data_IF_794262446618
#
_entry.id   IF_794262446618
#
_cell.length_a   1.000
_cell.length_b   1.000
_cell.length_c   1.000
_cell.angle_alpha   90.00
_cell.angle_beta   90.00
_cell.angle_gamma   90.00
#
_symmetry.space_group_name_H-M   'P 1'
#
loop_
_entity.id
_entity.type
_entity.pdbx_description
1 polymer ?
#
# COMPACT_ATOMS: atom_id res chain seq x y z
N UNK A 1 6.93 10.28 6.74
CA UNK A 1 7.08 9.58 8.30
C UNK A 1 6.86 9.73 9.30
N UNK A 2 7.82 11.05 10.17
CA UNK A 2 7.51 11.34 11.50
C UNK A 2 6.39 12.40 11.72
N UNK A 3 6.06 12.70 10.33
CA UNK A 3 4.77 14.12 10.40
C UNK A 3 3.85 13.57 10.18
N UNK A 4 3.23 12.04 10.21
CA UNK A 4 2.01 10.88 9.71
C UNK A 4 1.66 10.99 11.44
N UNK A 5 0.90 11.76 11.81
CA UNK A 5 0.08 11.63 13.44
C UNK A 5 -0.36 10.61 13.32
N UNK A 6 -1.20 9.98 12.53
CA UNK A 6 -2.20 8.39 12.09
C UNK A 6 -0.87 7.25 13.04
N UNK A 7 -0.08 7.22 11.85
CA UNK A 7 1.10 6.59 11.99
C UNK A 7 1.64 6.11 13.65
N UNK A 8 2.34 8.09 13.66
CA UNK A 8 2.87 8.31 14.85
C UNK A 8 1.76 7.34 16.18
N UNK A 9 0.90 8.00 16.29
CA UNK A 9 -0.11 7.48 17.46
C UNK A 9 -0.56 6.27 17.67
N UNK A 10 -0.58 5.10 16.26
CA UNK A 10 -0.46 4.01 16.23
C UNK A 10 0.78 3.41 16.82
N UNK A 11 1.79 3.55 16.42
CA UNK A 11 3.09 3.14 17.07
C UNK A 11 3.90 3.03 18.50
N UNK A 12 2.90 4.91 18.78
CA UNK A 12 3.27 5.48 20.40
C UNK A 12 1.99 4.50 21.21
N UNK A 13 1.14 4.14 20.72
CA UNK A 13 -0.14 3.84 21.63
C UNK A 13 0.43 1.94 21.50
N UNK A 14 0.74 1.81 20.40
CA UNK A 14 1.32 -0.08 20.44
C UNK A 14 2.12 -0.15 22.08
N UNK A 15 3.05 0.85 21.90
CA UNK A 15 4.34 0.76 22.38
C UNK A 15 3.65 0.45 24.08
N UNK A 16 3.05 2.33 24.05
CA UNK A 16 2.47 2.67 25.47
C UNK A 16 1.40 2.48 26.26
N UNK A 17 0.49 1.78 25.69
CA UNK A 17 -0.88 1.25 25.97
C UNK A 17 -0.31 -0.17 26.30
N UNK A 18 0.54 -0.74 26.13
CA UNK A 18 1.18 -2.42 26.38
C UNK A 18 2.89 -2.28 26.60
N UNK A 19 2.55 -1.22 27.62
CA UNK A 19 3.92 -1.26 28.50
C UNK A 19 4.39 -2.28 28.80
N UNK A 20 3.54 -2.65 29.98
CA UNK A 20 4.00 -4.25 30.87
C UNK A 20 4.79 -5.61 29.67
N UNK A 21 4.27 -5.20 28.25
CA UNK A 21 4.56 -6.39 27.39
C UNK A 21 6.37 -6.19 26.84
N UNK A 22 6.54 -4.67 26.90
CA UNK A 22 8.10 -4.31 27.22
C UNK A 22 8.54 -4.25 28.24
N UNK A 23 8.40 -4.05 29.21
CA UNK A 23 8.55 -4.18 30.71
C UNK A 23 10.09 -4.74 30.92
N UNK A 24 11.56 -4.93 31.18
CA UNK A 24 12.10 -5.60 31.17
C UNK A 24 12.35 -6.77 30.21
N UNK A 25 11.96 -6.24 28.92
CA UNK A 25 12.37 -7.44 27.86
C UNK A 25 13.42 -6.85 27.02
N UNK A 26 14.31 -7.74 26.35
CA UNK A 26 14.83 -7.35 25.03
C UNK A 26 14.00 -7.09 23.63
N UNK A 27 14.62 -5.30 22.97
CA UNK A 27 13.76 -5.75 22.06
C UNK A 27 14.42 -5.16 20.89
N UNK A 28 14.00 -5.59 19.57
CA UNK A 28 15.28 -5.16 18.69
C UNK A 28 14.32 -4.53 17.98
N UNK A 29 14.82 -3.19 16.99
CA UNK A 29 13.78 -2.22 16.25
C UNK A 29 14.67 -2.19 15.07
N UNK A 30 14.20 -3.09 13.81
CA UNK A 30 14.40 -3.26 12.39
C UNK A 30 13.97 -1.69 11.66
N UNK A 31 15.28 -1.35 11.12
CA UNK A 31 14.87 0.19 10.20
C UNK A 31 14.48 1.15 11.02
N UNK A 32 15.50 0.95 12.30
CA UNK A 32 15.18 2.71 13.22
C UNK A 32 15.17 3.75 12.71
N UNK A 33 15.83 3.94 11.28
CA UNK A 33 15.78 5.01 11.37
C UNK A 33 16.17 5.98 12.24
N UNK A 34 15.37 6.58 12.60
CA UNK A 34 15.64 8.15 13.30
C UNK A 34 16.12 7.69 14.81
N UNK A 35 15.24 6.00 14.96
CA UNK A 35 15.50 5.32 16.84
C UNK A 35 14.02 5.84 17.50
N UNK A 36 13.02 6.55 16.94
CA UNK A 36 11.93 6.85 17.40
C UNK A 36 11.15 5.80 18.21
N UNK A 37 11.23 4.43 17.66
CA UNK A 37 10.53 3.28 17.98
C UNK A 37 11.19 2.70 19.43
N UNK A 38 12.78 2.53 19.14
CA UNK A 38 13.47 2.53 20.07
C UNK A 38 13.59 3.18 21.37
N UNK A 39 13.28 4.20 20.64
CA UNK A 39 13.49 5.40 22.08
C UNK A 39 12.50 4.81 22.86
N UNK A 40 11.31 4.86 22.39
CA UNK A 40 9.79 4.63 23.19
C UNK A 40 9.78 3.39 23.79
N UNK A 41 10.61 2.07 23.34
CA UNK A 41 10.75 0.74 23.82
C UNK A 41 11.42 1.13 24.82
N UNK A 42 12.85 2.17 25.17
CA UNK A 42 13.30 1.89 26.09
C UNK A 42 12.70 2.90 27.30
N UNK A 43 11.65 3.75 26.39
CA UNK A 43 10.85 4.13 27.51
C UNK A 43 9.78 4.01 28.63
N UNK A 44 9.39 2.64 27.92
CA UNK A 44 8.15 1.82 28.12
C UNK A 44 8.91 0.92 29.57
N UNK A 45 10.04 0.60 29.20
CA UNK A 45 10.86 0.04 30.18
C UNK A 45 11.68 -1.34 29.70
N UNK A 46 11.34 -1.58 28.34
CA UNK A 46 12.65 -2.16 27.96
C UNK A 46 14.12 -2.50 28.73
N UNK A 47 14.16 -3.49 29.10
CA UNK A 47 15.62 -3.74 29.48
C UNK A 47 16.95 -3.37 29.00
N UNK A 48 16.88 -3.54 27.40
CA UNK A 48 17.92 -3.45 26.37
C UNK A 48 16.61 -3.34 24.77
N UNK A 49 17.49 -2.51 23.77
CA UNK A 49 16.84 -2.16 22.96
C UNK A 49 17.98 -2.31 21.91
N UNK A 50 17.96 -3.07 20.86
CA UNK A 50 18.74 -3.16 19.77
C UNK A 50 18.23 -2.54 18.48
N UNK A 51 18.86 -1.38 18.13
CA UNK A 51 18.42 -0.42 17.01
C UNK A 51 18.95 -0.44 15.39
N UNK A 52 18.90 -1.20 14.74
CA UNK A 52 19.09 -1.58 13.43
C UNK A 52 19.40 -0.56 12.63
N UNK A 53 20.09 0.37 11.81
CA UNK A 53 19.57 1.26 10.28
C UNK A 53 20.67 0.72 9.65
N UNK A 54 20.68 0.61 8.28
CA UNK A 54 21.16 0.64 7.30
C UNK A 54 22.47 1.51 7.26
N UNK A 55 21.94 2.29 7.00
CA UNK A 55 22.19 3.65 6.48
C UNK A 55 22.30 4.85 7.24
N UNK A 56 23.41 6.45 6.86
CA UNK A 56 23.98 6.77 7.83
C UNK A 56 22.85 7.55 8.83
N UNK A 57 21.67 7.37 8.62
CA UNK A 57 20.76 8.08 9.97
C UNK A 57 20.94 7.43 11.08
N UNK A 58 21.63 6.10 11.09
CA UNK A 58 21.85 5.30 12.09
C UNK A 58 22.53 6.14 13.26
N UNK A 59 23.53 7.28 12.72
CA UNK A 59 23.80 8.18 13.37
C UNK A 59 23.74 9.43 14.07
N UNK A 60 22.46 9.71 13.43
CA UNK A 60 21.68 10.39 13.40
C UNK A 60 20.22 9.86 15.04
N UNK A 61 20.18 8.44 14.77
CA UNK A 61 19.47 7.90 15.63
C UNK A 61 20.10 7.88 16.91
N UNK A 62 21.59 7.67 16.80
CA UNK A 62 22.34 7.52 17.44
C UNK A 62 22.76 8.88 18.42
N UNK A 63 22.25 10.06 17.88
CA UNK A 63 22.53 11.66 18.92
C UNK A 63 21.15 11.87 19.11
N UNK A 64 20.07 11.02 18.67
CA UNK A 64 18.82 11.13 19.42
C UNK A 64 18.78 10.32 20.72
N UNK A 65 19.31 9.54 20.51
CA UNK A 65 19.22 8.37 21.70
C UNK A 65 19.59 9.19 23.08
N UNK A 66 21.18 9.72 22.57
CA UNK A 66 21.92 10.36 23.96
C UNK A 66 21.08 11.56 24.35
N UNK A 67 20.46 12.04 23.48
CA UNK A 67 19.75 13.45 23.67
C UNK A 67 18.63 13.39 24.84
N UNK A 68 17.79 12.27 24.49
CA UNK A 68 16.82 11.76 25.00
C UNK A 68 17.45 10.60 26.46
N UNK A 69 18.34 10.63 26.55
CA UNK A 69 19.16 9.75 27.83
C UNK A 69 18.73 8.15 28.18
N UNK A 70 18.68 7.97 27.02
CA UNK A 70 17.83 6.17 27.30
C UNK A 70 19.65 5.64 26.24
N UNK A 71 20.11 5.98 26.09
CA UNK A 71 22.17 5.44 25.95
C UNK A 71 22.23 4.36 26.28
N UNK A 72 22.09 4.34 27.83
CA UNK A 72 22.68 2.96 28.81
C UNK A 72 21.80 1.41 28.35
N UNK A 73 20.48 2.06 27.65
CA UNK A 73 19.54 0.71 27.12
C UNK A 73 19.49 0.86 25.44
N UNK A 74 19.72 1.36 24.72
CA UNK A 74 19.98 1.54 23.44
C UNK A 74 21.15 1.24 22.61
N UNK A 75 21.38 0.77 21.96
CA UNK A 75 22.39 0.22 21.10
C UNK A 75 22.17 0.68 19.84
N UNK A 76 22.54 1.34 19.17
CA UNK A 76 22.37 1.88 17.56
C UNK A 76 23.36 0.83 17.11
N UNK A 77 22.83 -0.07 16.03
CA UNK A 77 23.76 -0.60 14.70
C UNK A 77 23.75 -0.13 13.28
N UNK A 78 24.82 0.29 13.03
CA UNK A 78 24.62 1.21 11.89
C UNK A 78 25.01 -0.57 10.82
N UNK A 79 24.02 -1.09 10.29
CA UNK A 79 24.29 -2.02 8.99
C UNK A 79 22.93 -2.45 8.71
N UNK A 80 22.85 -3.47 7.57
CA UNK A 80 21.64 -4.35 7.06
C UNK A 80 21.25 -5.35 8.38
N UNK A 81 20.22 -5.74 8.42
CA UNK A 81 19.78 -7.17 9.88
C UNK A 81 20.54 -8.05 9.07
N UNK A 82 20.41 -8.44 7.96
CA UNK A 82 20.99 -9.53 7.48
C UNK A 82 22.51 -9.48 7.83
N UNK A 83 23.43 -8.44 8.04
CA UNK A 83 24.87 -8.30 8.17
C UNK A 83 25.31 -7.80 9.20
N UNK A 84 24.18 -7.61 10.08
CA UNK A 84 24.76 -7.61 11.98
C UNK A 84 24.62 -8.41 12.61
N UNK A 85 25.69 -8.65 13.47
CA UNK A 85 25.28 -9.85 14.79
C UNK A 85 24.84 -8.88 16.11
N UNK A 86 23.63 -9.45 16.81
CA UNK A 86 23.38 -9.71 18.27
C UNK A 86 23.79 -10.59 18.88
N UNK A 87 24.32 -9.77 20.37
CA UNK A 87 25.08 -10.88 21.20
C UNK A 87 23.87 -11.99 22.11
N UNK A 88 22.89 -11.46 21.90
CA UNK A 88 21.59 -12.33 22.34
C UNK A 88 20.08 -12.37 21.59
N UNK A 89 19.38 -13.43 21.96
CA UNK A 89 17.98 -13.55 21.39
C UNK A 89 17.27 -12.30 21.79
N UNK A 90 16.43 -12.22 21.25
CA UNK A 90 15.06 -10.96 21.89
C UNK A 90 13.59 -11.67 21.84
N UNK A 91 12.81 -10.86 22.88
CA UNK A 91 11.56 -10.81 22.81
C UNK A 91 10.54 -10.09 22.42
N UNK A 92 11.17 -9.06 21.81
CA UNK A 92 10.28 -8.22 21.10
C UNK A 92 10.74 -7.91 19.95
N UNK A 93 10.36 -8.10 18.33
CA UNK A 93 10.88 -7.27 17.34
C UNK A 93 9.77 -6.91 17.21
N UNK A 94 10.05 -4.76 17.07
CA UNK A 94 9.11 -3.82 16.97
C UNK A 94 9.92 -3.60 15.13
N UNK A 95 9.20 -3.10 13.93
CA UNK A 95 9.23 -2.18 12.79
C UNK A 95 8.55 -1.38 12.10
N UNK A 96 8.76 -0.68 11.70
CA UNK A 96 7.80 0.07 10.81
C UNK A 96 8.30 -0.44 9.03
N UNK A 97 7.40 -1.54 8.64
CA UNK A 97 8.30 -2.01 7.15
C UNK A 97 7.59 -1.93 6.26
N UNK A 98 6.26 -1.21 6.41
CA UNK A 98 5.03 -1.36 5.49
C UNK A 98 5.66 -0.20 4.49
N UNK A 99 5.10 -1.20 3.02
CA UNK A 99 5.38 -0.22 1.76
C UNK A 99 3.92 0.15 1.59
N UNK A 100 3.88 0.98 0.14
CA UNK A 100 2.48 1.12 0.03
C UNK A 100 1.85 -0.16 -0.68
N UNK A 101 0.61 -0.36 -0.30
CA UNK A 101 -0.29 -1.59 -0.25
C UNK A 101 0.45 -2.60 0.18
N UNK A 102 0.87 -2.54 1.36
CA UNK A 102 1.28 -3.23 2.36
C UNK A 102 2.89 -3.51 2.13
N UNK A 103 2.69 -4.07 0.72
CA UNK A 103 4.26 -4.90 0.31
C UNK A 103 4.72 -4.40 -0.08
N UNK A 104 5.22 -3.21 -0.96
CA UNK A 104 5.88 -2.66 -1.59
C UNK A 104 7.31 -2.19 -0.88
N UNK A 105 8.38 -2.26 -1.63
CA UNK A 105 9.35 -1.90 -0.49
C UNK A 105 10.56 -3.32 -0.48
N UNK A 106 9.43 -4.65 -0.52
CA UNK A 106 9.40 -5.76 0.74
C UNK A 106 10.40 -5.88 1.70
N UNK A 107 10.54 -4.66 2.68
CA UNK A 107 11.04 -4.66 3.98
C UNK A 107 10.70 -5.91 4.84
N UNK A 108 9.09 -6.37 4.61
CA UNK A 108 8.95 -7.60 5.36
C UNK A 108 10.02 -8.51 5.17
N UNK A 109 10.89 -9.03 4.07
CA UNK A 109 11.63 -9.77 3.98
C UNK A 109 12.91 -9.92 5.66
N UNK A 110 13.54 -8.97 5.45
CA UNK A 110 14.57 -8.39 6.20
C UNK A 110 13.69 -8.60 7.73
N UNK A 111 12.56 -7.91 7.85
CA UNK A 111 11.97 -8.36 9.48
C UNK A 111 11.93 -10.00 9.89
N UNK A 112 11.27 -10.69 8.97
CA UNK A 112 11.51 -12.14 8.59
C UNK A 112 12.63 -12.57 9.02
N UNK A 113 13.60 -11.85 8.00
CA UNK A 113 14.94 -12.67 8.68
C UNK A 113 14.77 -12.70 10.31
N UNK A 114 15.16 -11.37 10.38
CA UNK A 114 15.40 -11.11 12.00
C UNK A 114 14.70 -11.72 13.03
N UNK A 115 13.21 -11.98 12.45
CA UNK A 115 12.28 -13.19 13.70
C UNK A 115 13.20 -14.64 13.30
N UNK A 116 13.64 -15.00 12.32
CA UNK A 116 13.97 -16.42 12.21
C UNK A 116 15.33 -16.49 12.93
N UNK A 117 16.11 -15.48 12.93
CA UNK A 117 17.67 -15.57 13.51
C UNK A 117 17.51 -15.71 14.70
N UNK A 118 16.58 -14.43 15.43
CA UNK A 118 16.98 -13.52 16.41
C UNK A 118 15.75 -13.25 17.63
N UNK A 119 14.61 -13.86 17.02
CA UNK A 119 13.73 -13.88 17.97
C UNK A 119 13.45 -15.30 18.86
N UNK A 120 13.50 -14.77 19.85
CA UNK A 120 13.36 -16.28 21.10
C UNK A 120 12.25 -17.03 20.67
N UNK A 121 12.25 -18.20 21.54
CA UNK A 121 10.71 -18.80 21.00
C UNK A 121 9.52 -18.41 22.08
N UNK A 122 8.27 -18.47 21.78
CA UNK A 122 7.45 -17.46 22.21
C UNK A 122 7.23 -15.91 22.03
N UNK A 123 8.40 -14.99 21.53
CA UNK A 123 8.63 -13.85 21.27
C UNK A 123 7.33 -12.90 20.34
N UNK A 124 7.40 -12.03 19.59
CA UNK A 124 6.63 -11.48 19.27
C UNK A 124 6.78 -10.16 18.50
N UNK A 125 6.37 -10.07 16.69
CA UNK A 125 6.08 -9.05 16.49
C UNK A 125 5.82 -7.79 16.59
N UNK A 126 5.75 -6.77 16.01
CA UNK A 126 4.98 -5.52 16.48
C UNK A 126 5.23 -4.86 14.92
N UNK A 127 4.38 -4.44 13.77
CA UNK A 127 3.34 -5.03 14.22
C UNK A 127 3.24 -6.72 14.13
N UNK A 128 1.98 -7.15 15.15
CA UNK A 128 1.47 -8.71 14.71
C UNK A 128 1.02 -9.72 13.61
N UNK A 129 -0.01 -8.61 13.21
CA UNK A 129 -0.86 -8.92 11.96
C UNK A 129 -0.91 -8.07 10.58
N UNK A 130 -1.24 -8.15 10.18
CA UNK A 130 -1.28 -7.63 8.66
C UNK A 130 -2.31 -7.69 7.83
N UNK A 131 -3.23 -6.67 7.14
CA UNK A 131 -4.34 -7.34 5.98
C UNK A 131 -4.89 -6.36 4.68
N UNK A 132 -4.77 -6.61 3.98
CA UNK A 132 -4.85 -5.99 2.66
C UNK A 132 -6.17 -5.78 2.20
N UNK A 133 -6.63 -4.81 1.47
CA UNK A 133 -8.35 -4.77 1.50
C UNK A 133 -8.12 -4.24 0.08
N UNK A 134 -9.49 -4.43 -1.33
CA UNK A 134 -9.76 -3.73 -2.11
C UNK A 134 -11.35 -3.58 -2.18
N UNK A 135 -11.28 -2.10 -3.02
CA UNK A 135 -12.69 -1.91 -3.11
C UNK A 135 -13.29 -1.39 -4.37
N UNK A 136 -14.03 -1.24 -4.93
CA UNK A 136 -14.67 -0.71 -6.51
C UNK A 136 -14.59 1.31 -5.67
N UNK A 137 -13.91 1.70 -6.61
CA UNK A 137 -14.22 3.25 -6.59
C UNK A 137 -14.62 3.96 -7.55
N UNK A 138 -15.06 5.08 -7.23
CA UNK A 138 -15.63 6.33 -8.31
C UNK A 138 -14.82 7.41 -8.07
N UNK A 139 -13.47 7.65 -8.33
CA UNK A 139 -12.38 8.75 -8.76
C UNK A 139 -12.28 8.69 -9.89
N UNK A 140 -12.29 10.41 -10.36
CA UNK A 140 -12.19 10.72 -11.92
C UNK A 140 -11.46 11.51 -12.00
N UNK A 141 -10.44 12.17 -11.33
CA UNK A 141 -10.16 13.34 -11.88
C UNK A 141 -8.19 12.83 -11.92
N UNK A 142 -7.48 12.25 -11.37
CA UNK A 142 -6.21 11.77 -11.32
C UNK A 142 -6.61 10.39 -12.64
N UNK A 143 -7.59 9.61 -12.77
CA UNK A 143 -7.50 8.88 -13.81
C UNK A 143 -7.36 9.82 -15.01
N UNK A 144 -8.69 10.15 -15.23
CA UNK A 144 -8.57 11.29 -16.16
C UNK A 144 -7.75 12.12 -16.83
N UNK A 145 -6.42 12.60 -15.79
CA UNK A 145 -5.75 13.75 -16.19
C UNK A 145 -4.49 12.89 -16.27
N UNK A 146 -4.25 11.54 -16.12
CA UNK A 146 -3.48 10.31 -16.97
C UNK A 146 -4.13 10.02 -18.25
N UNK A 147 -5.02 9.71 -18.45
CA UNK A 147 -5.63 9.40 -19.76
C UNK A 147 -5.55 10.17 -21.07
N UNK A 148 -5.71 11.89 -20.06
CA UNK A 148 -5.33 12.86 -20.89
C UNK A 148 -4.18 13.05 -21.32
N UNK A 149 -3.45 12.89 -19.97
CA UNK A 149 -1.69 12.89 -20.70
C UNK A 149 -1.02 12.00 -21.63
N UNK A 150 -1.56 10.34 -21.55
CA UNK A 150 -1.31 9.48 -22.58
C UNK A 150 -1.95 9.83 -24.21
N UNK A 151 -3.12 10.94 -24.04
CA UNK A 151 -3.77 11.44 -25.47
C UNK A 151 -2.62 12.39 -25.93
N UNK A 152 -2.56 13.50 -24.87
CA UNK A 152 -1.43 14.71 -25.72
C UNK A 152 -0.28 14.09 -26.04
N UNK A 153 0.41 12.84 -25.47
CA UNK A 153 1.53 11.99 -25.80
C UNK A 153 1.70 11.39 -27.16
N UNK A 154 0.59 10.60 -27.22
CA UNK A 154 0.76 10.43 -28.42
C UNK A 154 -0.30 11.38 -29.61
N UNK A 155 -0.80 12.43 -29.24
CA UNK A 155 -0.92 13.63 -30.34
C UNK A 155 0.66 14.45 -30.82
N UNK A 156 1.12 14.41 -29.87
CA UNK A 156 2.47 14.81 -30.13
C UNK A 156 4.01 13.88 -30.77
N UNK A 157 3.76 12.65 -30.92
CA UNK A 157 4.17 11.78 -31.19
C UNK A 157 4.02 11.43 -33.02
N UNK A 158 2.65 11.73 -32.83
CA UNK A 158 1.84 11.75 -34.24
C UNK A 158 2.19 13.35 -35.03
N UNK A 159 2.08 14.24 -34.28
CA UNK A 159 3.44 15.62 -35.13
C UNK A 159 4.44 15.19 -34.81
N UNK A 160 5.58 15.13 -34.12
CA UNK A 160 6.74 14.72 -33.85
C UNK A 160 7.58 14.28 -34.93
N UNK A 161 7.11 12.58 -35.39
CA UNK A 161 7.24 11.83 -36.12
C UNK A 161 7.38 12.29 -37.80
N UNK A 162 6.26 12.58 -38.45
CA UNK A 162 6.45 12.57 -39.63
C UNK A 162 6.93 14.51 -39.79
N UNK A 163 7.25 15.21 -38.97
CA UNK A 163 7.76 16.73 -38.93
C UNK A 163 9.40 16.34 -38.85
N UNK A 164 9.63 15.32 -38.08
CA UNK A 164 11.01 14.97 -38.13
C UNK A 164 11.62 13.90 -39.77
N UNK A 165 10.67 12.94 -40.13
CA UNK A 165 10.98 12.90 -41.94
C UNK A 165 11.10 13.99 -42.34
N UNK A 166 9.68 15.16 -42.63
CA UNK A 166 9.94 16.02 -43.59
C UNK A 166 11.34 17.14 -43.27
N UNK A 167 11.33 17.47 -42.32
CA UNK A 167 12.52 18.20 -42.08
C UNK A 167 13.92 17.69 -42.28
N UNK A 168 14.30 16.69 -41.27
CA UNK A 168 15.50 15.91 -41.17
C UNK A 168 15.83 14.77 -41.94
N UNK A 169 14.70 14.50 -42.45
CA UNK A 169 15.15 12.95 -43.79
C UNK A 169 14.82 12.02 -43.28
N UNK A 170 14.65 11.81 -41.61
CA UNK A 170 14.65 10.82 -40.27
C UNK A 170 13.47 10.45 -40.19
N UNK A 171 12.64 8.70 -40.58
CA UNK A 171 11.93 8.00 -40.34
C UNK A 171 11.83 7.61 -39.13
N UNK A 172 10.73 8.36 -38.32
CA UNK A 172 10.68 7.50 -37.03
C UNK A 172 9.76 6.36 -36.59
N UNK A 173 9.20 5.97 -37.88
CA UNK A 173 7.76 5.04 -38.07
C UNK A 173 8.20 3.53 -37.51
N UNK A 174 9.72 3.52 -37.07
CA UNK A 174 9.85 2.13 -36.22
C UNK A 174 9.81 2.01 -34.38
N UNK A 175 9.76 3.10 -34.52
CA UNK A 175 9.57 3.56 -33.29
C UNK A 175 8.42 3.99 -32.36
N UNK A 176 7.35 3.83 -33.13
CA UNK A 176 5.55 4.10 -33.19
C UNK A 176 5.21 3.03 -32.29
N UNK A 177 5.04 1.52 -32.13
CA UNK A 177 5.11 1.09 -30.96
C UNK A 177 5.57 1.00 -29.68
N UNK A 178 6.97 1.06 -30.04
CA UNK A 178 7.32 0.74 -28.52
C UNK A 178 7.14 2.55 -27.69
N UNK A 179 7.20 3.51 -28.55
CA UNK A 179 6.75 4.83 -27.80
C UNK A 179 5.07 4.33 -26.98
N UNK A 180 4.25 3.98 -27.92
CA UNK A 180 2.72 3.91 -28.00
C UNK A 180 2.83 2.92 -26.47
N UNK A 181 3.67 1.86 -26.25
CA UNK A 181 3.52 0.66 -25.60
C UNK A 181 4.15 1.31 -23.83
N UNK A 182 5.06 2.23 -24.12
CA UNK A 182 5.77 2.79 -23.18
C UNK A 182 4.74 3.69 -22.46
N UNK A 183 4.46 4.84 -22.99
CA UNK A 183 3.56 5.76 -22.50
C UNK A 183 2.10 5.00 -21.55
N UNK A 184 1.87 3.93 -22.73
CA UNK A 184 0.62 2.95 -21.69
C UNK A 184 1.06 2.41 -20.31
N UNK A 185 2.04 1.88 -20.61
CA UNK A 185 2.54 1.39 -19.29
C UNK A 185 2.89 2.53 -18.06
N UNK A 186 3.15 3.63 -18.76
CA UNK A 186 3.47 4.53 -17.47
C UNK A 186 2.35 5.47 -17.19
N UNK A 187 1.42 5.86 -18.54
CA UNK A 187 0.06 6.66 -17.93
C UNK A 187 -0.95 5.39 -17.45
N UNK A 188 -1.18 4.79 -17.94
CA UNK A 188 -2.50 3.68 -17.77
C UNK A 188 -2.45 2.58 -17.09
N UNK A 189 -0.84 2.10 -16.83
CA UNK A 189 -0.71 0.75 -16.16
C UNK A 189 -0.33 1.05 -14.99
N UNK A 190 0.14 2.38 -14.49
CA UNK A 190 1.09 2.46 -13.05
C UNK A 190 0.19 2.74 -12.06
N UNK A 191 -0.50 2.21 -11.22
CA UNK A 191 -0.81 2.70 -9.87
C UNK A 191 -0.79 3.95 -9.38
N UNK A 192 -1.47 5.10 -8.42
CA UNK A 192 -1.85 6.20 -8.24
C UNK A 192 -1.69 5.94 -6.78
N UNK A 193 -1.11 6.33 -6.04
CA UNK A 193 -1.50 7.33 -4.96
C UNK A 193 -2.26 8.26 -4.81
N UNK A 194 -3.43 7.60 -3.84
CA UNK A 194 -4.39 8.97 -3.77
C UNK A 194 -4.49 8.96 -2.31
N UNK A 195 -5.40 10.24 -1.75
CA UNK A 195 -6.27 10.26 -0.46
C UNK A 195 -7.62 10.24 -0.77
N UNK A 196 -8.15 8.82 -0.54
CA UNK A 196 -9.77 8.79 -0.94
C UNK A 196 -10.83 9.06 0.24
N UNK A 197 -11.41 9.47 0.35
CA UNK A 197 -12.35 9.88 1.18
C UNK A 197 -13.73 8.43 1.09
N UNK A 198 -14.59 8.53 2.12
CA UNK A 198 -15.70 7.23 2.04
C UNK A 198 -16.68 7.14 1.21
N UNK A 199 -16.87 8.11 0.78
CA UNK A 199 -17.94 8.67 -0.52
C UNK A 199 -17.29 8.38 -1.37
N UNK A 200 -15.60 8.46 -1.87
CA UNK A 200 -15.17 7.32 -3.49
C UNK A 200 -15.45 6.13 -3.40
N UNK A 201 -15.87 5.32 -2.58
CA UNK A 201 -16.42 3.72 -2.16
C UNK A 201 -17.42 3.83 -2.56
N UNK A 202 -17.10 2.61 -4.17
CA UNK A 202 -18.45 2.48 -4.60
C UNK A 202 -19.04 0.92 -3.84
N UNK A 203 -18.28 0.08 -3.25
CA UNK A 203 -18.75 -1.23 -2.67
C UNK A 203 -17.85 -1.15 -1.12
N UNK A 204 -18.38 -2.16 -0.07
CA UNK A 204 -17.77 -2.26 0.90
C UNK A 204 -16.34 -3.35 0.81
N UNK A 205 -15.72 -2.59 1.45
CA UNK A 205 -14.17 -2.84 1.15
C UNK A 205 -13.79 -4.49 1.65
N UNK A 206 -12.94 -5.58 0.58
CA UNK A 206 -12.98 -6.75 0.65
C UNK A 206 -11.83 -7.31 0.72
N UNK A 207 -11.23 -8.30 2.31
CA UNK A 207 -10.01 -8.18 2.57
C UNK A 207 -9.43 -9.38 1.58
N UNK A 208 -8.59 -9.16 1.30
CA UNK A 208 -7.94 -10.09 -0.02
C UNK A 208 -6.79 -10.61 0.46
N UNK A 209 -5.56 -10.49 1.64
CA UNK A 209 -4.52 -11.06 2.54
C UNK A 209 -4.85 -10.93 3.71
N UNK A 210 -4.65 -11.51 4.59
CA UNK A 210 -4.57 -11.70 6.09
C UNK A 210 -3.31 -12.32 6.86
N UNK A 211 -2.34 -11.92 7.25
CA UNK A 211 -0.82 -12.41 7.43
C UNK A 211 -0.41 -12.25 9.01
N UNK A 212 -0.30 -13.07 9.43
CA UNK A 212 0.05 -13.25 10.96
C UNK A 212 1.46 -13.62 10.92
N UNK A 213 2.36 -12.27 11.18
CA UNK A 213 3.72 -11.59 11.35
C UNK A 213 4.42 -12.80 12.37
N UNK A 214 3.89 -13.35 13.27
CA UNK A 214 4.85 -14.17 13.66
C UNK A 214 4.77 -15.57 13.13
N UNK A 215 4.28 -15.82 12.21
CA UNK A 215 4.86 -17.03 11.53
C UNK A 215 4.31 -17.24 10.15
N UNK A 216 4.30 -16.24 9.55
CA UNK A 216 4.24 -16.36 8.01
C UNK A 216 5.69 -16.08 7.06
N UNK A 217 5.75 -16.59 6.42
CA UNK A 217 6.80 -16.78 5.39
C UNK A 217 6.76 -16.13 4.52
N UNK A 218 8.43 -16.26 3.64
CA UNK A 218 8.36 -15.14 2.17
C UNK A 218 8.03 -16.39 1.22
N UNK A 219 7.43 -17.13 1.05
CA UNK A 219 6.37 -18.06 0.24
C UNK A 219 5.49 -17.87 0.22
N UNK A 220 4.76 -16.78 1.36
CA UNK A 220 3.16 -16.35 1.51
C UNK A 220 3.02 -15.09 0.51
N UNK A 221 4.01 -14.71 0.23
CA UNK A 221 4.41 -12.98 -0.34
C UNK A 221 4.64 -13.24 -1.88
N UNK A 222 5.48 -14.81 -2.13
CA UNK A 222 6.04 -14.67 -3.72
C UNK A 222 4.81 -14.37 -4.98
N UNK A 223 3.31 -14.88 -3.98
CA UNK A 223 2.07 -14.43 -5.19
C UNK A 223 1.04 -14.33 -4.12
N UNK A 224 0.25 -13.01 -3.57
CA UNK A 224 -0.78 -12.86 -3.16
C UNK A 224 -2.13 -13.17 -4.28
N UNK A 225 -2.86 -13.82 -4.24
CA UNK A 225 -3.61 -14.05 -5.30
C UNK A 225 -5.13 -14.45 -4.70
N UNK A 226 -5.97 -13.42 -4.64
CA UNK A 226 -7.25 -13.61 -3.97
C UNK A 226 -8.73 -13.75 -5.29
N UNK A 227 -9.89 -14.07 -4.92
CA UNK A 227 -11.21 -13.48 -5.54
C UNK A 227 -11.99 -12.70 -4.54
N UNK A 228 -12.61 -11.09 -5.29
CA UNK A 228 -13.80 -10.47 -5.11
C UNK A 228 -14.67 -10.74 -5.28
N UNK A 229 -15.65 -9.87 -4.64
CA UNK A 229 -16.73 -10.07 -5.42
C UNK A 229 -17.30 -8.35 -4.48
N UNK A 230 -17.78 -7.18 -5.19
CA UNK A 230 -17.88 -6.16 -4.26
C UNK A 230 -19.44 -6.12 -5.08
N UNK A 231 -20.38 -6.01 -4.23
CA UNK A 231 -21.77 -5.50 -4.58
C UNK A 231 -21.48 -4.12 -4.31
N UNK A 232 -21.99 -2.88 -5.84
CA UNK A 232 -22.49 -1.45 -5.15
C UNK A 232 -23.18 -1.09 -4.99
N UNK A 233 -23.10 -0.61 -3.84
CA UNK A 233 -23.83 -0.23 -2.48
C UNK A 233 -23.53 1.51 -2.44
N UNK A 234 -23.06 2.40 -3.36
CA UNK A 234 -23.26 3.74 -3.29
C UNK A 234 -23.72 4.37 -4.32
N UNK A 235 -24.69 4.06 -5.12
CA UNK A 235 -24.57 5.23 -6.07
C UNK A 235 -25.08 6.43 -5.80
N UNK A 236 -23.71 7.54 -6.45
CA UNK A 236 -24.14 8.89 -6.26
C UNK A 236 -24.96 9.19 -6.99
N UNK A 237 -26.03 9.39 -7.12
CA UNK A 237 -27.19 10.35 -8.01
C UNK A 237 -26.65 11.49 -7.68
N UNK A 238 -25.53 12.64 -8.29
CA UNK A 238 -24.86 13.89 -8.32
C UNK A 238 -26.71 14.27 -8.00
N UNK A 239 -26.63 15.18 -7.01
CA UNK A 239 -27.45 15.64 -7.01
C UNK A 239 -27.58 16.86 -8.48
N UNK A 240 -28.97 17.31 -9.04
CA UNK A 240 -29.03 17.94 -9.98
C UNK A 240 -28.13 19.29 -9.94
N UNK A 241 -27.28 19.55 -10.63
CA UNK A 241 -26.67 21.10 -10.29
C UNK A 241 -27.68 22.27 -10.74
N UNK A 242 -28.33 22.84 -10.13
CA UNK A 242 -28.99 24.01 -9.97
C UNK A 242 -28.56 24.90 -10.87
N UNK A 243 -28.92 24.65 -12.03
CA UNK A 243 -28.76 26.34 -13.09
C UNK A 243 -29.06 27.65 -12.39
N UNK A 244 -28.74 28.56 -12.50
CA UNK A 244 -29.42 30.05 -12.09
C UNK A 244 -30.62 30.42 -12.48
N UNK A 245 -31.10 29.82 -13.51
CA UNK A 245 -32.24 29.81 -14.39
C UNK A 245 -33.05 28.74 -14.63
N UNK A 246 -33.14 28.02 -13.24
CA UNK A 246 -34.47 27.21 -12.63
C UNK A 246 -34.95 25.67 -14.31
N UNK A 247 -34.08 25.83 -15.19
CA UNK A 247 -34.43 24.24 -16.05
C UNK A 247 -33.70 23.67 -15.95
N UNK A 248 -34.47 22.61 -16.01
CA UNK A 248 -33.36 20.94 -15.00
C UNK A 248 -32.80 20.98 -16.55
N UNK A 249 -30.98 21.02 -16.04
CA UNK A 249 -29.97 20.36 -17.20
C UNK A 249 -30.30 18.20 -16.55
N UNK A 250 -29.86 17.92 -17.87
CA UNK A 250 -29.97 16.48 -17.36
C UNK A 250 -28.39 16.43 -16.94
N UNK A 251 -28.33 16.42 -15.66
CA UNK A 251 -26.98 16.50 -15.39
C UNK A 251 -26.57 15.47 -13.69
N UNK A 252 -27.44 14.35 -13.77
CA UNK A 252 -26.99 13.30 -13.39
C UNK A 252 -26.22 12.26 -14.02
N UNK A 253 -24.74 12.13 -14.19
CA UNK A 253 -24.34 11.47 -15.17
C UNK A 253 -23.98 10.14 -13.95
N UNK A 254 -24.66 9.05 -14.85
CA UNK A 254 -24.23 7.58 -14.52
C UNK A 254 -23.34 7.68 -13.87
N UNK A 255 -23.02 6.67 -12.71
CA UNK A 255 -22.10 6.35 -11.77
C UNK A 255 -21.31 5.51 -12.38
N UNK A 256 -20.04 5.58 -12.64
CA UNK A 256 -18.38 4.67 -13.46
C UNK A 256 -17.91 4.20 -12.62
N UNK A 257 -17.52 3.20 -12.98
CA UNK A 257 -16.51 2.47 -12.22
C UNK A 257 -15.07 2.80 -12.63
N UNK A 258 -14.73 3.86 -11.76
CA UNK A 258 -12.98 4.25 -12.28
C UNK A 258 -12.22 3.30 -12.11
N UNK A 259 -12.38 2.47 -11.28
CA UNK A 259 -11.00 1.68 -10.49
C UNK A 259 -11.15 1.06 -9.65
N UNK A 260 -10.14 0.34 -8.82
CA UNK A 260 -9.91 -0.33 -7.79
C UNK A 260 -9.01 0.81 -6.61
N UNK A 261 -9.44 0.33 -5.85
CA UNK A 261 -8.59 1.26 -4.51
C UNK A 261 -8.35 -0.03 -3.84
N UNK A 262 -6.57 -0.21 -3.47
CA UNK A 262 -6.09 -0.93 -2.38
C UNK A 262 -5.30 -0.10 -1.43
N UNK A 263 -5.98 -0.77 0.16
CA UNK A 263 -4.82 -0.44 1.40
C UNK A 263 -4.41 -1.31 2.39
N UNK A 264 -4.40 -0.73 3.11
CA UNK A 264 -3.75 -2.43 4.33
C UNK A 264 -4.39 -1.91 5.80
N UNK A 265 -4.39 -2.56 7.00
CA UNK A 265 -4.19 -2.63 8.22
C UNK A 265 -3.43 -3.26 8.65
N UNK A 266 -2.51 -2.83 9.65
CA UNK A 266 -1.82 -3.80 10.60
C UNK A 266 -1.99 -3.73 12.41
N UNK A 267 -2.32 -4.88 13.24
CA UNK A 267 -2.63 -5.23 14.03
C UNK A 267 -1.52 -5.40 15.43
N UNK A 268 -1.24 -4.67 16.53
CA UNK A 268 -0.41 -4.71 17.40
C UNK A 268 -0.98 -5.73 18.57
N UNK A 269 -1.02 -7.49 18.41
CA UNK A 269 -1.87 -7.77 19.32
C UNK A 269 -0.97 -8.95 20.09
N UNK A 270 0.34 -8.99 19.91
CA UNK A 270 1.79 -9.93 20.58
C UNK A 270 1.63 -11.00 20.10
N UNK A 271 1.85 -12.09 20.50
CA UNK A 271 1.89 -13.49 20.06
C UNK A 271 0.84 -14.48 20.86
N UNK A 272 0.54 -15.74 20.35
CA UNK A 272 -0.25 -16.44 21.64
C UNK A 272 0.25 -16.87 22.36
N UNK A 273 1.67 -16.61 22.53
CA UNK A 273 2.49 -17.25 24.29
C UNK A 273 2.47 -15.74 25.46
N UNK A 274 2.78 -14.55 24.19
CA UNK A 274 2.47 -13.26 24.73
C UNK A 274 1.72 -12.18 24.16
N UNK A 275 0.53 -12.62 24.66
CA UNK A 275 -0.51 -11.49 24.10
C UNK A 275 -0.26 -10.07 24.29
N UNK A 276 -0.37 -9.13 24.03
CA UNK A 276 -0.36 -7.70 24.03
C UNK A 276 -1.80 -7.37 25.00
N UNK A 277 -1.64 -6.59 25.94
CA UNK A 277 -2.61 -6.13 26.82
C UNK A 277 -3.29 -5.10 26.21
N UNK A 278 -3.60 -4.96 25.01
CA UNK A 278 -4.52 -3.89 25.01
C UNK A 278 -4.06 -3.66 22.77
N UNK A 279 -5.35 -4.16 22.37
CA UNK A 279 -5.04 -4.60 20.48
C UNK A 279 -5.17 -2.66 20.41
N UNK A 280 -4.20 -2.65 19.42
CA UNK A 280 -3.92 -1.22 18.79
C UNK A 280 -3.88 -1.61 17.06
N UNK A 281 -4.01 -0.79 16.36
CA UNK A 281 -4.60 -0.75 14.79
C UNK A 281 -4.03 0.74 14.21
N UNK A 282 -3.46 0.07 13.12
CA UNK A 282 -2.86 1.24 12.20
C UNK A 282 -3.86 1.04 10.91
N UNK A 283 -4.17 1.65 10.83
CA UNK A 283 -5.04 1.29 9.24
C UNK A 283 -5.07 3.04 8.22
N UNK A 284 -4.84 2.39 7.07
CA UNK A 284 -5.09 3.27 6.17
C UNK A 284 -5.69 3.19 5.54
N UNK A 285 -7.33 2.92 5.64
CA UNK A 285 -9.02 2.80 4.89
C UNK A 285 -9.16 4.57 4.88
N UNK A 286 -9.72 4.58 3.80
CA UNK A 286 -10.35 5.96 3.21
C UNK A 286 -10.53 6.89 4.76
N UNK A 287 -11.71 5.92 5.75
CA UNK A 287 -12.13 6.50 6.71
C UNK A 287 -11.13 7.42 7.42
N UNK A 288 -10.18 7.22 7.45
CA UNK A 288 -9.30 7.33 8.39
C UNK A 288 -8.92 8.69 8.35
N UNK A 289 -8.65 8.54 6.70
CA UNK A 289 -7.66 10.39 6.35
C UNK A 289 -6.28 10.01 5.91
N UNK A 290 -5.77 10.92 6.17
CA UNK A 290 -4.56 10.88 6.26
C UNK A 290 -3.22 10.39 6.53
N UNK A 291 -2.88 9.35 5.75
CA UNK A 291 -1.70 8.57 6.23
C UNK A 291 -0.49 8.66 4.42
N UNK A 292 0.57 9.06 4.79
CA UNK A 292 1.95 8.74 3.56
C UNK A 292 1.55 7.89 2.77
N UNK A 293 0.98 6.83 3.27
CA UNK A 293 0.54 5.18 2.75
C UNK A 293 -0.60 5.97 1.62
N UNK A 294 -1.34 6.66 2.38
CA UNK A 294 -2.96 6.61 1.21
C UNK A 294 -3.24 5.72 0.94
N UNK A 295 -4.10 5.09 -0.39
CA UNK A 295 -4.55 4.21 -0.82
C UNK A 295 -3.55 4.23 -2.37
N UNK A 296 -3.94 3.13 -2.75
CA UNK A 296 -3.39 2.63 -4.04
C UNK A 296 -4.45 2.39 -5.01
N UNK A 297 -4.34 3.43 -6.18
CA UNK A 297 -5.33 3.29 -7.05
C UNK A 297 -5.17 2.37 -7.91
N UNK A 298 -5.58 1.84 -8.75
CA UNK A 298 -5.76 1.00 -10.04
C UNK A 298 -7.06 1.11 -10.93
N UNK A 299 -6.85 2.31 -11.77
CA UNK A 299 -7.75 3.44 -12.88
C UNK A 299 -7.44 2.19 -13.88
N UNK A 300 -9.21 2.27 -14.16
CA UNK A 300 -9.96 1.55 -15.78
C UNK A 300 -9.59 2.67 -16.88
N UNK A 301 -9.24 2.33 -17.98
CA UNK A 301 -9.34 3.28 -18.81
C UNK A 301 -9.98 2.18 -20.01
N UNK A 302 -10.79 2.82 -20.92
CA UNK A 302 -11.65 3.63 -20.04
C UNK A 302 -13.08 3.43 -18.86
N UNK A 303 -13.02 4.08 -18.20
CA UNK A 303 -13.93 3.90 -16.92
C UNK A 303 -15.40 2.69 -17.61
N UNK A 304 -16.00 2.37 -16.44
CA UNK A 304 -16.63 0.98 -16.49
C UNK A 304 -18.89 1.95 -16.31
N UNK A 305 -19.48 1.77 -16.89
CA UNK A 305 -21.00 2.24 -16.97
C UNK A 305 -21.50 1.44 -15.86
N UNK A 306 -21.76 2.19 -14.78
CA UNK A 306 -22.39 1.03 -13.49
C UNK A 306 -23.63 1.56 -13.50
N UNK A 307 -25.10 0.55 -12.68
CA UNK A 307 -26.22 0.65 -13.03
C UNK A 307 -26.44 0.23 -11.89
N UNK A 308 -27.94 0.12 -10.92
CA UNK A 308 -28.12 -0.15 -10.18
C UNK A 308 -28.39 -1.63 -9.57
N UNK A 309 -27.58 -1.76 -8.33
CA UNK A 309 -27.68 -3.34 -8.14
C UNK A 309 -26.56 -3.96 -8.97
N UNK A 310 -25.64 -3.39 -9.79
CA UNK A 310 -24.45 -4.16 -10.18
C UNK A 310 -23.45 -4.69 -9.29
N UNK A 311 -23.05 -6.04 -9.45
CA UNK A 311 -21.89 -6.60 -9.06
C UNK A 311 -20.70 -6.64 -9.72
N UNK A 312 -19.35 -6.46 -9.49
CA UNK A 312 -18.29 -6.73 -9.59
C UNK A 312 -17.87 -7.70 -8.87
N UNK A 313 -17.43 -8.82 -9.65
CA UNK A 313 -16.32 -9.80 -9.75
C UNK A 313 -15.04 -10.27 -10.03
N UNK A 314 -14.05 -10.29 -9.48
CA UNK A 314 -12.89 -10.20 -9.45
C UNK A 314 -11.95 -10.92 -8.75
N UNK A 315 -10.72 -11.11 -9.37
CA UNK A 315 -9.25 -11.73 -9.07
C UNK A 315 -8.43 -10.34 -9.37
N UNK A 316 -7.49 -10.76 -7.81
CA UNK A 316 -6.56 -9.59 -7.87
C UNK A 316 -5.07 -10.35 -7.66
N UNK A 317 -3.84 -10.20 -8.37
CA UNK A 317 -3.08 -11.23 -8.19
C UNK A 317 -1.84 -10.34 -8.00
N UNK A 318 -0.87 -10.42 -7.64
CA UNK A 318 0.30 -9.49 -6.78
C UNK A 318 1.32 -10.18 -6.56
N UNK A 319 2.35 -9.78 -7.49
CA UNK A 319 3.44 -10.69 -8.05
C UNK A 319 4.57 -9.67 -7.98
N UNK A 320 5.81 -9.81 -7.64
CA UNK A 320 6.86 -8.80 -7.29
C UNK A 320 7.67 -9.27 -9.13
N UNK A 321 8.41 -7.92 -9.00
CA UNK A 321 9.18 -7.89 -10.44
C UNK A 321 10.30 -8.81 -10.43
N UNK A 322 10.09 -9.30 -11.61
CA UNK A 322 11.46 -10.21 -11.74
C UNK A 322 12.91 -9.76 -11.59
N UNK A 323 12.73 -8.09 -12.34
CA UNK A 323 13.56 -7.63 -12.39
C UNK A 323 14.30 -6.41 -11.26
N UNK A 324 13.22 -6.22 -10.57
CA UNK A 324 13.43 -5.51 -8.71
C UNK A 324 12.22 -5.87 -7.57
N UNK A 325 12.72 -7.14 -7.13
CA UNK A 325 11.59 -7.45 -6.16
C UNK A 325 10.94 -6.59 -5.36
N UNK A 326 11.85 -5.15 -5.20
CA UNK A 326 11.28 -4.20 -4.18
C UNK A 326 9.74 -3.73 -4.71
N UNK A 327 9.60 -3.85 -6.27
CA UNK A 327 8.59 -3.50 -6.96
C UNK A 327 7.35 -4.36 -7.03
N UNK A 328 6.03 -4.36 -7.50
CA UNK A 328 5.02 -5.23 -7.68
C UNK A 328 4.38 -5.28 -8.95
N UNK A 329 3.77 -5.90 -9.48
CA UNK A 329 2.82 -5.85 -10.42
C UNK A 329 1.42 -6.55 -9.89
N UNK A 330 0.47 -5.59 -10.18
CA UNK A 330 -0.84 -6.39 -9.94
C UNK A 330 -1.71 -6.60 -11.02
N UNK A 331 -2.41 -7.59 -10.91
CA UNK A 331 -3.17 -7.48 -11.93
C UNK A 331 -4.45 -8.13 -11.58
N UNK A 332 -5.65 -7.34 -12.42
CA UNK A 332 -6.82 -7.09 -11.51
C UNK A 332 -7.87 -7.59 -12.57
N UNK A 333 -8.55 -8.91 -12.93
CA UNK A 333 -8.93 -9.15 -13.32
C UNK A 333 -10.58 -8.88 -13.03
N UNK A 334 -11.68 -8.06 -13.88
CA UNK A 334 -13.06 -8.26 -13.03
C UNK A 334 -14.32 -8.69 -14.36
N UNK A 335 -15.09 -8.95 -14.23
CA UNK A 335 -16.35 -8.77 -15.07
C UNK A 335 -17.65 -8.35 -14.43
N UNK A 336 -18.62 -7.21 -14.45
CA UNK A 336 -19.83 -6.77 -14.29
C UNK A 336 -20.68 -7.88 -14.62
N UNK A 337 -21.53 -8.04 -13.47
CA UNK A 337 -22.61 -8.73 -13.55
C UNK A 337 -24.04 -7.90 -13.27
N UNK A 338 -24.65 -7.92 -14.35
CA UNK A 338 -26.50 -6.88 -14.11
C UNK A 338 -27.41 -7.67 -13.34
N UNK A 339 -27.90 -7.38 -12.50
CA UNK A 339 -29.25 -8.16 -11.87
C UNK A 339 -28.78 -9.79 -11.32
N UNK A 340 -27.47 -10.32 -10.97
CA UNK A 340 -27.34 -11.67 -10.89
C UNK A 340 -27.14 -12.66 -12.24
N UNK A 341 -27.02 -12.09 -13.24
CA UNK A 341 -26.68 -12.83 -14.73
C UNK A 341 -25.41 -12.40 -14.90
N UNK A 342 -24.53 -13.06 -14.85
CA UNK A 342 -23.04 -12.77 -16.05
C UNK A 342 -24.01 -12.27 -17.65
N UNK A 343 -23.31 -10.66 -17.90
CA UNK A 343 -23.27 -10.64 -18.79
C UNK A 343 -22.77 -10.93 -20.04
N UNK A 344 -23.38 -12.12 -20.76
CA UNK A 344 -22.90 -13.27 -21.70
C UNK A 344 -22.19 -12.24 -23.39
N UNK A 345 -21.24 -11.86 -22.64
CA UNK A 345 -20.33 -11.50 -24.13
C UNK A 345 -19.11 -12.49 -23.72
N UNK A 346 -18.07 -13.29 -24.67
CA UNK A 346 -17.47 -14.28 -24.71
C UNK A 346 -16.35 -13.11 -24.87
N UNK A 347 -15.18 -13.19 -23.70
CA UNK A 347 -14.61 -12.40 -23.58
C UNK A 347 -14.91 -11.03 -22.42
N UNK A 348 -15.97 -10.59 -21.74
CA UNK A 348 -16.15 -10.33 -20.91
C UNK A 348 -15.15 -9.78 -19.79
N UNK A 349 -14.25 -10.26 -19.50
CA UNK A 349 -13.54 -10.39 -18.31
C UNK A 349 -12.28 -9.13 -18.89
N UNK A 350 -12.35 -8.18 -18.72
CA UNK A 350 -10.97 -7.06 -18.41
C UNK A 350 -10.13 -7.32 -17.63
N UNK A 351 -8.72 -8.14 -18.23
CA UNK A 351 -7.72 -8.34 -17.07
C UNK A 351 -6.69 -6.88 -17.37
N UNK A 352 -6.41 -6.24 -16.33
CA UNK A 352 -5.29 -4.92 -16.54
C UNK A 352 -4.35 -5.31 -15.61
N UNK A 353 -3.41 -5.49 -16.27
CA UNK A 353 -2.01 -5.16 -15.63
C UNK A 353 -1.05 -3.72 -15.03
N UNK A 354 -1.45 -3.56 -14.07
CA UNK A 354 -0.46 -2.33 -13.46
C UNK A 354 0.92 -2.54 -12.86
N UNK A 355 1.47 -1.56 -12.71
CA UNK A 355 3.11 -1.28 -11.97
C UNK A 355 2.76 -0.87 -10.71
N UNK A 356 3.05 -1.14 -9.78
CA UNK A 356 3.42 -0.36 -8.06
C UNK A 356 5.02 -0.37 -8.29
N UNK A 357 5.15 0.95 -8.92
CA UNK A 357 6.74 1.75 -8.37
C UNK A 357 6.87 2.18 -7.26
#
# INVERSE_FOLDING_TARGET
MLSDEVRMQAYYDSVFKNASAFAGKVVLDVGTGTGILAIWAAQAGAKKVYAVEATDMAQKAQKLVNANKVQDKVVVLQGKIEDVSLPEQVDIIISEWMGLFLLRESMLDSVLFARDKWMRPGGSLWPSHARMYVAAVQRGQEGRNKQQDYKNAMQDWARFAPNTQHKYGVDMSCLESDFEKEHADYYLASSVWCELSPADLLSQPVLIKEINCNTCTLDDFKTVKSQFTSKIVNHRRNPPKKSPQGQPQQGGGESKLTGFAGWFEVDFMGSKQTPAPAKVTLSTAPHIGYTHWGQQCFFLHPPVDLHDADTVEGTINIVRRKDNQRLMNVEIAHALKKNGVKLKAPGSEQNNLYHME
#
